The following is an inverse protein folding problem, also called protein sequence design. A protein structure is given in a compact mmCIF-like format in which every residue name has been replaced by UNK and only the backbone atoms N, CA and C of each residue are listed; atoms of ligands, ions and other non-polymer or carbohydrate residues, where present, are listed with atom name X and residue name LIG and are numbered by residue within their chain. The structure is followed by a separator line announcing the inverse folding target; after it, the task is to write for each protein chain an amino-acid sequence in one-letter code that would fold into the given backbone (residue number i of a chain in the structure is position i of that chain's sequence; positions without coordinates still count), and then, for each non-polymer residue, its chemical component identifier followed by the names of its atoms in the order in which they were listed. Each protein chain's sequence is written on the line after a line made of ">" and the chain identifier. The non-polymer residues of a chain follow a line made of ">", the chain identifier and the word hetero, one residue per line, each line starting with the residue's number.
data_IF_029944993252
#
_entry.id   IF_029944993252
#
_cell.length_a   1.000
_cell.length_b   1.000
_cell.length_c   1.000
_cell.angle_alpha   90.00
_cell.angle_beta   90.00
_cell.angle_gamma   90.00
#
_symmetry.space_group_name_H-M   'P 1'
#
loop_
_entity.id
_entity.type
_entity.pdbx_description
1 polymer ?
#
# COMPACT_ATOMS: atom_id res chain seq x y z
N UNK A 1 -1.19 -8.12 -13.60
CA UNK A 1 -1.43 -9.15 -12.65
C UNK A 1 -0.07 -8.90 -11.62
N UNK A 2 1.28 -8.33 -12.68
CA UNK A 2 2.24 -8.12 -11.68
C UNK A 2 1.95 -7.41 -10.55
N UNK A 3 0.97 -6.29 -10.49
CA UNK A 3 0.94 -5.22 -9.76
C UNK A 3 -0.57 -5.74 -8.40
N UNK A 4 -1.16 -6.52 -8.90
CA UNK A 4 -2.19 -7.19 -8.05
C UNK A 4 -1.10 -8.36 -7.11
N UNK A 5 -0.20 -9.14 -7.85
CA UNK A 5 1.02 -9.34 -6.77
C UNK A 5 2.07 -9.03 -6.16
N UNK A 6 2.16 -7.68 -6.34
CA UNK A 6 3.15 -7.17 -5.87
C UNK A 6 1.88 -6.38 -4.81
N UNK A 7 0.76 -5.94 -5.10
CA UNK A 7 -0.24 -5.60 -3.95
C UNK A 7 -0.27 -6.79 -2.66
N UNK A 8 -0.73 -8.02 -3.27
CA UNK A 8 -0.74 -9.21 -2.20
C UNK A 8 0.65 -9.52 -1.06
N UNK A 9 2.00 -9.35 -1.83
CA UNK A 9 3.22 -9.47 -1.07
C UNK A 9 2.95 -8.35 0.04
N UNK A 10 2.88 -7.09 -0.71
CA UNK A 10 2.89 -6.09 0.20
C UNK A 10 2.46 -6.03 1.49
N UNK A 11 0.81 -6.62 1.06
CA UNK A 11 -0.34 -6.29 2.14
C UNK A 11 0.21 -7.15 3.51
N UNK A 12 0.37 -8.59 2.76
CA UNK A 12 1.00 -9.85 3.78
C UNK A 12 1.91 -9.18 4.44
N UNK A 13 3.04 -8.86 4.08
CA UNK A 13 4.87 -8.09 4.72
C UNK A 13 3.84 -7.49 5.57
N UNK A 14 2.91 -6.47 5.67
CA UNK A 14 2.70 -5.45 6.56
C UNK A 14 1.80 -6.13 7.74
N UNK A 15 0.80 -6.72 7.26
CA UNK A 15 0.45 -7.62 8.11
C UNK A 15 1.28 -8.23 9.20
N UNK A 16 2.02 -9.05 8.97
CA UNK A 16 2.89 -9.98 9.27
C UNK A 16 4.11 -9.04 10.53
N UNK A 17 4.25 -7.82 9.78
CA UNK A 17 5.06 -6.85 10.74
C UNK A 17 4.28 -6.26 11.85
N UNK A 18 2.97 -5.78 11.46
CA UNK A 18 1.92 -5.08 12.70
C UNK A 18 0.86 -6.67 12.98
N UNK A 19 1.30 -7.42 13.17
CA UNK A 19 0.94 -8.75 14.17
C UNK A 19 0.86 -8.38 15.51
N UNK A 20 1.82 -8.33 15.90
CA UNK A 20 2.04 -7.72 17.33
C UNK A 20 0.86 -6.36 18.34
N UNK A 21 0.26 -5.67 16.97
CA UNK A 21 -0.20 -4.65 17.33
C UNK A 21 -1.51 -4.67 16.87
N UNK A 22 -2.39 -5.09 18.06
CA UNK A 22 -4.15 -5.25 17.61
C UNK A 22 -4.72 -4.34 16.87
N UNK A 23 -4.64 -2.98 16.79
CA UNK A 23 -5.45 -1.99 16.29
C UNK A 23 -4.87 -2.09 14.99
N UNK A 24 -3.75 -1.40 14.70
CA UNK A 24 -2.75 -1.24 13.94
C UNK A 24 -3.17 -2.59 12.87
N UNK A 25 -2.95 -3.69 12.82
CA UNK A 25 -3.50 -4.62 12.52
C UNK A 25 -4.78 -4.99 11.62
N UNK A 26 -5.91 -3.98 11.89
CA UNK A 26 -7.25 -4.17 11.37
C UNK A 26 -6.75 -2.87 10.28
N UNK A 27 -6.09 -1.75 10.30
CA UNK A 27 -6.56 -0.32 9.97
C UNK A 27 -5.44 -0.97 8.36
N UNK A 28 -4.28 -1.57 8.43
CA UNK A 28 -3.51 -1.88 7.60
C UNK A 28 -4.24 -2.64 6.25
N UNK A 29 -5.12 -3.51 6.26
CA UNK A 29 -5.64 -4.09 5.70
C UNK A 29 -6.45 -3.82 4.40
N UNK A 30 -7.49 -2.73 5.59
CA UNK A 30 -8.36 -1.83 4.95
C UNK A 30 -7.95 -1.06 3.59
N UNK A 31 -6.92 -0.24 3.98
CA UNK A 31 -6.51 1.09 3.27
C UNK A 31 -5.61 0.27 2.18
N UNK A 32 -4.78 -0.71 2.37
CA UNK A 32 -4.47 -1.73 1.32
C UNK A 32 -6.17 -2.18 0.37
N UNK A 33 -6.60 -2.47 0.86
CA UNK A 33 -7.35 -2.92 0.06
C UNK A 33 -8.23 -1.71 -0.69
N UNK A 34 -8.97 -0.38 -0.10
CA UNK A 34 -8.99 0.78 -0.57
C UNK A 34 -8.04 1.44 -1.55
N UNK A 35 -7.06 1.15 -1.68
CA UNK A 35 -6.02 1.63 -2.75
C UNK A 35 -6.26 0.54 -3.75
N UNK A 36 -6.22 -0.52 -3.54
CA UNK A 36 -6.68 -1.79 -4.29
C UNK A 36 -7.91 -1.46 -5.30
N UNK A 37 -9.14 -0.58 -4.94
CA UNK A 37 -10.25 -0.55 -5.17
C UNK A 37 -10.38 0.78 -6.34
N UNK A 38 -9.27 1.88 -5.78
CA UNK A 38 -8.94 3.14 -6.24
C UNK A 38 -8.15 2.53 -7.35
N UNK A 39 -7.32 2.31 -7.64
CA UNK A 39 -6.41 1.56 -9.00
C UNK A 39 -7.10 1.36 -9.84
N UNK A 40 -7.70 0.41 -9.50
CA UNK A 40 -8.80 -0.50 -10.51
C UNK A 40 -10.14 0.43 -11.00
N UNK A 41 -10.94 1.23 -10.10
CA UNK A 41 -11.93 2.04 -10.83
C UNK A 41 -11.06 3.12 -11.30
N UNK A 42 -9.81 4.03 -11.36
CA UNK A 42 -9.08 4.70 -12.12
C UNK A 42 -8.87 4.01 -13.94
N UNK A 43 -7.96 2.65 -13.61
CA UNK A 43 -7.94 2.12 -14.32
C UNK A 43 -9.11 1.77 -15.42
N UNK A 44 -10.10 1.64 -15.06
CA UNK A 44 -11.39 1.30 -15.68
C UNK A 44 -12.08 2.64 -15.89
N UNK A 45 -11.92 3.62 -15.50
CA UNK A 45 -12.12 4.92 -16.07
C UNK A 45 -11.50 5.72 -17.25
N UNK A 46 -10.24 4.98 -17.18
CA UNK A 46 -8.98 5.79 -18.30
C UNK A 46 -9.55 4.63 -19.35
N UNK A 47 -9.63 3.18 -19.17
CA UNK A 47 -9.80 2.74 -20.55
C UNK A 47 -10.84 2.89 -21.04
N UNK A 48 -12.55 3.52 -20.26
CA UNK A 48 -13.76 3.42 -20.97
C UNK A 48 -14.08 4.92 -21.21
N UNK A 49 -13.26 6.09 -21.37
CA UNK A 49 -13.24 7.29 -21.55
C UNK A 49 -12.82 7.09 -23.12
N UNK A 50 -13.68 8.12 -24.25
CA UNK A 50 -13.73 7.53 -25.72
C UNK A 50 -13.07 8.58 -25.92
N UNK A 51 -12.72 9.47 -25.49
CA UNK A 51 -11.79 10.98 -25.57
C UNK A 51 -10.13 11.32 -25.90
N UNK A 52 -9.85 9.65 -25.22
CA UNK A 52 -8.37 10.15 -25.06
C UNK A 52 -7.83 8.78 -26.52
N UNK A 53 -6.56 9.38 -26.82
CA UNK A 53 -6.25 8.72 -27.91
C UNK A 53 -5.72 7.65 -26.68
N UNK A 54 -5.35 6.45 -28.44
CA UNK A 54 -4.84 5.38 -27.56
C UNK A 54 -3.53 4.94 -26.73
N UNK A 55 -2.42 6.41 -27.42
CA UNK A 55 -1.05 6.59 -26.88
C UNK A 55 -1.25 6.99 -25.34
N UNK A 56 -1.86 8.38 -24.91
CA UNK A 56 -2.62 8.47 -23.62
C UNK A 56 -3.47 7.77 -23.02
N UNK A 57 -3.80 6.77 -23.36
CA UNK A 57 -4.43 5.83 -22.48
C UNK A 57 -3.26 4.82 -21.88
N UNK A 58 -2.34 4.59 -22.93
CA UNK A 58 -1.66 4.05 -22.18
C UNK A 58 -0.42 4.72 -21.22
N UNK A 59 -0.36 5.81 -21.56
CA UNK A 59 0.32 6.96 -20.79
C UNK A 59 -0.35 6.89 -19.36
N UNK A 60 -1.26 7.87 -19.37
CA UNK A 60 -2.37 7.31 -17.97
C UNK A 60 -2.73 5.81 -17.37
N UNK A 61 -2.45 5.29 -18.11
CA UNK A 61 -2.55 3.67 -17.57
C UNK A 61 -1.36 3.50 -16.74
N UNK A 62 -0.31 3.86 -17.44
CA UNK A 62 1.70 3.36 -16.83
C UNK A 62 1.70 4.28 -15.22
N UNK A 63 1.19 5.54 -15.69
CA UNK A 63 1.17 6.95 -14.42
C UNK A 63 0.26 5.96 -13.46
N UNK A 64 -0.85 5.91 -13.53
CA UNK A 64 -1.72 5.30 -12.31
C UNK A 64 -1.18 3.72 -11.97
N UNK A 65 -0.33 3.14 -12.69
CA UNK A 65 0.65 1.74 -11.96
C UNK A 65 1.75 2.20 -11.07
N UNK A 66 2.43 3.25 -11.64
CA UNK A 66 3.62 3.87 -10.90
C UNK A 66 3.00 4.37 -9.60
N UNK A 67 2.13 5.53 -9.90
CA UNK A 67 1.28 5.97 -8.34
C UNK A 67 1.43 4.79 -7.17
N UNK A 68 0.40 4.35 -7.64
CA UNK A 68 0.27 2.78 -6.86
C UNK A 68 1.21 2.16 -6.04
N UNK A 69 2.27 1.83 -7.06
CA UNK A 69 3.54 0.85 -6.70
C UNK A 69 4.21 2.04 -5.54
N UNK A 70 4.09 3.43 -5.73
CA UNK A 70 5.04 4.55 -4.82
C UNK A 70 4.11 4.32 -3.54
N UNK A 71 2.92 4.46 -3.73
CA UNK A 71 1.71 4.78 -2.76
C UNK A 71 1.51 3.27 -2.00
N UNK A 72 2.00 2.31 -2.36
CA UNK A 72 2.26 1.14 -1.40
C UNK A 72 3.77 1.02 -0.84
N UNK A 73 4.38 1.50 -1.42
CA UNK A 73 5.80 1.45 -1.16
C UNK A 73 6.21 2.44 0.48
N UNK A 74 5.50 3.77 0.50
CA UNK A 74 5.11 4.83 1.37
C UNK A 74 4.64 3.74 2.80
N UNK A 75 3.22 3.18 2.16
CA UNK A 75 2.66 2.40 3.69
C UNK A 75 3.29 1.40 3.62
N UNK A 76 4.23 1.11 3.04
CA UNK A 76 5.30 -0.17 3.60
C UNK A 76 6.41 0.15 4.53
N UNK A 77 7.05 1.29 3.96
CA UNK A 77 7.79 2.01 5.03
C UNK A 77 7.23 2.51 6.06
N UNK A 78 6.23 2.84 5.99
CA UNK A 78 5.41 3.41 7.66
C UNK A 78 5.46 2.17 8.31
N UNK A 79 5.01 1.28 7.74
CA UNK A 79 4.69 0.33 8.61
C UNK A 79 6.09 -0.55 9.52
N UNK A 80 6.91 -0.21 8.33
CA UNK A 80 8.34 -0.28 9.02
C UNK A 80 8.66 0.11 10.29
N UNK A 81 8.56 1.63 10.14
CA UNK A 81 8.97 2.95 10.37
C UNK A 81 8.16 2.51 12.21
N UNK A 82 6.79 2.05 12.07
CA UNK A 82 5.77 1.54 13.08
C UNK A 82 6.42 0.62 14.31
N UNK A 83 6.65 -0.14 13.28
CA UNK A 83 6.63 -1.84 13.96
C UNK A 83 8.60 -1.12 14.42
N UNK A 84 9.42 -0.42 14.09
CA UNK A 84 11.19 -0.08 14.69
C UNK A 84 9.94 1.20 15.66
N UNK A 85 9.77 1.96 15.72
CA UNK A 85 9.45 3.08 16.87
C UNK A 85 8.63 2.46 18.02
N UNK A 86 8.37 1.73 17.64
CA UNK A 86 7.68 0.69 18.91
C UNK A 86 8.32 -0.24 19.61
N UNK A 87 9.14 -1.31 18.93
CA UNK A 87 10.00 -1.64 19.41
C UNK A 87 11.32 -1.01 20.22
N UNK A 88 11.65 0.39 19.83
CA UNK A 88 13.08 1.03 20.50
C UNK A 88 11.96 1.66 21.97
N UNK A 89 10.57 1.88 21.65
CA UNK A 89 10.05 2.51 22.58
C UNK A 89 9.79 1.45 24.16
N UNK A 90 9.65 0.17 23.72
CA UNK A 90 9.42 -0.90 24.34
C UNK A 90 10.70 -1.75 25.15
N UNK A 91 12.04 -0.97 24.18
CA UNK A 91 13.57 -1.31 25.06
C UNK A 91 13.95 -0.41 25.80
N UNK A 92 13.36 0.85 25.38
CA UNK A 92 13.77 2.16 26.37
C UNK A 92 13.20 1.99 28.06
N UNK A 93 11.79 1.25 27.51
CA UNK A 93 10.51 1.22 29.25
C UNK A 93 11.46 0.13 29.72
N UNK A 94 11.95 -0.73 29.05
CA UNK A 94 12.56 -2.23 30.48
C UNK A 94 14.32 -2.27 31.21
N UNK A 95 15.22 -0.71 30.18
CA UNK A 95 16.10 -0.15 30.59
C UNK A 95 15.86 0.56 31.71
N UNK A 96 14.60 1.09 32.23
CA UNK A 96 14.14 1.89 33.26
C UNK A 96 13.46 1.24 34.49
N UNK A 97 13.08 -0.23 34.02
CA UNK A 97 12.85 -0.76 35.04
C UNK A 97 13.62 -1.14 35.88
#
# INVERSE_FOLDING_TARGET
>A
MILIIAWLIAMGTSELLLWPYHYLHIFSPLAYIALCLIFLYQRNKIRNNRDLSSNEKKIKTLRSGILFLVTMLIMLALSVNIHFLINLSGSLCSRMA
#
